data_IF_517182614697
#
_entry.id   IF_517182614697
#
_cell.length_a   1.000
_cell.length_b   1.000
_cell.length_c   1.000
_cell.angle_alpha   90.00
_cell.angle_beta   90.00
_cell.angle_gamma   90.00
#
_symmetry.space_group_name_H-M   'P 1'
#
loop_
_entity.id
_entity.type
_entity.pdbx_description
1 polymer ?
#
# COMPACT_ATOMS: atom_id res chain seq x y z
N UNK A 1 9.58 5.11 -9.64
CA UNK A 1 9.81 5.57 -8.25
C UNK A 1 9.32 6.63 -7.66
N UNK A 2 7.92 7.88 -8.86
CA UNK A 2 7.43 8.28 -8.17
C UNK A 2 5.71 7.54 -7.53
N UNK A 3 5.54 6.16 -7.81
CA UNK A 3 4.48 5.32 -7.71
C UNK A 3 5.11 4.47 -5.82
N UNK A 4 6.60 4.44 -5.82
CA UNK A 4 6.78 4.14 -4.69
C UNK A 4 6.60 5.33 -3.34
N UNK A 5 6.74 6.30 -3.69
CA UNK A 5 6.70 7.56 -2.89
C UNK A 5 4.57 7.81 -2.75
N UNK A 6 4.04 7.67 -3.99
CA UNK A 6 2.74 7.96 -3.78
C UNK A 6 2.49 6.70 -2.65
N UNK A 7 2.44 5.70 -2.68
CA UNK A 7 2.15 4.09 -2.12
C UNK A 7 3.08 4.56 -0.43
N UNK A 8 3.54 5.17 -0.17
CA UNK A 8 4.31 5.84 1.11
C UNK A 8 3.04 6.95 1.46
N UNK A 9 2.89 7.74 0.68
CA UNK A 9 1.66 8.74 1.51
C UNK A 9 0.27 8.32 1.72
N UNK A 10 0.02 7.02 0.54
CA UNK A 10 -1.35 6.39 0.87
C UNK A 10 -1.26 5.82 1.82
N UNK A 11 -0.38 4.86 2.40
CA UNK A 11 0.03 4.11 3.74
C UNK A 11 -0.51 5.56 4.71
N UNK A 12 0.53 6.46 4.91
CA UNK A 12 0.47 7.62 5.83
C UNK A 12 -1.37 7.86 6.13
N UNK A 13 -1.88 8.09 4.81
CA UNK A 13 -3.55 8.61 5.16
C UNK A 13 -4.19 7.10 5.40
N UNK A 14 -3.63 5.83 4.99
CA UNK A 14 -4.43 4.68 5.72
C UNK A 14 -4.24 4.82 7.01
N UNK A 15 -2.63 5.23 7.91
CA UNK A 15 -2.96 5.37 9.13
C UNK A 15 -3.88 6.32 9.97
N UNK A 16 -3.95 7.40 9.12
CA UNK A 16 -4.91 8.44 9.74
C UNK A 16 -6.30 7.35 9.93
N UNK A 17 -7.08 7.51 8.80
CA UNK A 17 -7.86 6.46 8.50
C UNK A 17 -8.00 5.36 9.80
N UNK A 18 -7.31 4.64 10.08
CA UNK A 18 -7.31 3.68 10.97
C UNK A 18 -7.42 4.06 12.76
N UNK A 19 -7.13 5.35 12.76
CA UNK A 19 -6.81 6.50 13.94
C UNK A 19 -8.11 6.90 14.28
N UNK A 20 -8.50 7.39 12.84
CA UNK A 20 -10.20 8.11 12.74
C UNK A 20 -11.29 6.86 12.88
N UNK A 21 -11.27 5.59 12.70
CA UNK A 21 -11.85 4.68 12.79
C UNK A 21 -12.65 4.38 11.89
N UNK A 22 -12.04 5.34 10.37
CA UNK A 22 -12.68 5.25 9.25
C UNK A 22 -12.22 3.91 8.46
N UNK A 23 -12.87 3.00 8.70
CA UNK A 23 -12.66 1.73 8.03
C UNK A 23 -12.79 1.56 6.56
N UNK A 24 -13.63 2.31 5.82
CA UNK A 24 -13.92 2.74 4.52
C UNK A 24 -12.61 3.43 3.80
N UNK A 25 -12.50 4.55 4.64
CA UNK A 25 -11.11 5.23 4.04
C UNK A 25 -10.13 4.33 3.97
N UNK A 26 -9.93 3.77 5.36
CA UNK A 26 -8.61 2.89 5.65
C UNK A 26 -8.29 1.71 4.20
N UNK A 27 -9.46 0.78 3.84
CA UNK A 27 -9.73 0.36 2.40
C UNK A 27 -9.38 0.70 1.67
N UNK A 28 -9.86 1.67 0.82
CA UNK A 28 -9.92 2.57 -0.29
C UNK A 28 -8.05 2.86 0.03
N UNK A 29 -7.57 3.02 0.85
CA UNK A 29 -6.20 4.21 0.84
C UNK A 29 -4.62 2.79 0.68
N UNK A 30 -5.55 1.58 1.33
CA UNK A 30 -4.24 0.59 1.14
C UNK A 30 -4.40 0.09 0.26
N UNK A 31 -5.41 -0.26 -0.40
CA UNK A 31 -5.92 -0.53 -1.71
C UNK A 31 -5.13 0.11 -2.87
N UNK A 32 -4.85 1.64 -2.73
CA UNK A 32 -4.18 2.54 -3.72
C UNK A 32 -2.95 2.32 -3.13
N UNK A 33 -2.38 2.14 -2.09
CA UNK A 33 -0.90 1.83 -1.77
C UNK A 33 -0.60 0.83 -2.30
N UNK A 34 -1.08 -0.24 -2.69
CA UNK A 34 -1.11 -1.73 -3.25
C UNK A 34 -1.16 -1.43 -5.05
N UNK A 35 -1.59 -1.13 -5.19
CA UNK A 35 -2.13 -0.93 -6.83
C UNK A 35 -0.56 0.08 -7.28
N UNK A 36 -0.14 1.24 -6.35
CA UNK A 36 1.31 1.84 -6.50
C UNK A 36 2.48 1.06 -6.44
N UNK A 37 2.55 0.46 -5.39
CA UNK A 37 3.57 -0.50 -5.45
C UNK A 37 3.49 -1.62 -6.30
N UNK A 38 2.26 -2.34 -7.09
CA UNK A 38 2.35 -3.18 -8.32
C UNK A 38 2.85 -2.56 -9.75
N UNK A 39 2.21 -1.06 -9.43
CA UNK A 39 2.79 0.04 -10.46
C UNK A 39 4.21 0.00 -10.58
N UNK A 40 4.52 0.31 -9.50
CA UNK A 40 6.22 0.64 -9.43
C UNK A 40 7.30 -0.69 -9.46
N UNK A 41 6.35 -1.67 -9.58
CA UNK A 41 7.09 -2.98 -9.99
C UNK A 41 6.98 -3.45 -11.32
N UNK A 42 6.13 -2.92 -12.05
CA UNK A 42 5.36 -2.90 -13.09
C UNK A 42 6.78 -2.26 -14.22
N UNK A 43 7.29 -1.70 -13.49
CA UNK A 43 8.41 -0.29 -14.43
C UNK A 43 9.86 -0.59 -13.92
N UNK A 44 9.82 -2.02 -12.95
CA UNK A 44 11.33 -2.03 -12.63
C UNK A 44 12.57 -2.62 -14.03
N UNK A 45 11.72 -4.30 -14.42
CA UNK A 45 12.33 -4.53 -15.72
C UNK A 45 12.99 -3.36 -16.52
N UNK A 46 12.88 -2.20 -16.53
CA UNK A 46 13.18 -1.31 -17.65
C UNK A 46 14.16 -0.76 -16.96
N UNK A 47 14.66 -1.12 -15.80
CA UNK A 47 15.88 0.10 -15.16
C UNK A 47 16.89 -1.11 -14.18
N UNK A 48 16.93 -3.00 -14.18
CA UNK A 48 17.74 -3.43 -13.63
C UNK A 48 17.40 -3.00 -11.86
N UNK A 49 16.60 -3.31 -11.14
CA UNK A 49 16.47 -3.25 -9.97
C UNK A 49 17.31 -3.25 -9.01
N UNK A 50 17.75 -2.65 -7.98
CA UNK A 50 18.17 -3.02 -6.71
C UNK A 50 17.61 -3.67 -6.14
N UNK A 51 18.48 -5.41 -5.12
CA UNK A 51 17.48 -6.24 -4.48
C UNK A 51 16.63 -5.55 -3.26
N UNK A 52 17.10 -4.48 -2.66
CA UNK A 52 16.68 -3.59 -1.82
C UNK A 52 15.31 -3.12 -2.45
N UNK A 53 15.09 -2.57 -3.24
CA UNK A 53 14.24 -2.27 -3.98
C UNK A 53 12.53 -2.95 -4.29
N UNK A 54 13.29 -4.21 -4.97
CA UNK A 54 12.49 -5.18 -4.88
C UNK A 54 11.61 -5.59 -3.46
N UNK A 55 12.66 -5.40 -2.53
CA UNK A 55 12.14 -6.10 -1.13
C UNK A 55 11.08 -5.26 -1.16
N UNK A 56 11.30 -3.49 -0.14
CA UNK A 56 10.49 -2.95 -0.25
C UNK A 56 8.98 -2.97 -1.42
N UNK A 57 9.27 -3.18 -2.38
CA UNK A 57 7.64 -3.44 -2.98
C UNK A 57 7.03 -4.41 -2.86
N UNK A 58 7.36 -5.72 -2.60
CA UNK A 58 6.67 -6.27 -2.37
C UNK A 58 6.59 -6.60 -0.88
N UNK A 59 7.57 -5.71 0.24
CA UNK A 59 6.79 -5.57 1.44
C UNK A 59 5.45 -4.32 1.46
N UNK A 60 5.38 -3.27 0.55
CA UNK A 60 4.32 -2.88 0.27
C UNK A 60 3.22 -3.89 -0.03
N UNK A 61 3.42 -4.84 -1.13
CA UNK A 61 2.12 -5.50 -1.30
C UNK A 61 1.23 -6.54 0.18
N UNK A 62 2.51 -7.06 0.78
CA UNK A 62 2.18 -7.81 1.68
C UNK A 62 1.55 -7.19 2.77
N UNK A 63 2.15 -6.19 3.39
CA UNK A 63 1.68 -4.88 4.45
C UNK A 63 0.28 -4.35 3.95
N UNK A 64 -0.09 -4.12 2.69
CA UNK A 64 -1.26 -3.74 2.11
C UNK A 64 -2.00 -5.27 1.86
N UNK A 65 -1.98 -6.08 1.85
CA UNK A 65 -2.64 -7.47 1.65
C UNK A 65 -3.58 -7.80 3.51
N UNK A 66 -2.37 -7.60 4.39
CA UNK A 66 -2.52 -7.83 5.67
C UNK A 66 -3.60 -6.70 6.42
N UNK A 67 -3.38 -5.86 5.79
CA UNK A 67 -4.50 -4.42 6.61
C UNK A 67 -5.38 -4.24 5.83
N UNK A 68 -6.29 -4.99 4.59
CA UNK A 68 -7.06 -5.05 3.96
C UNK A 68 -8.09 -6.43 4.39
N UNK A 69 -6.77 -7.13 4.82
CA UNK A 69 -7.92 -8.81 5.73
C UNK A 69 -8.39 -8.01 7.07
N UNK A 70 -8.05 -7.19 7.75
CA UNK A 70 -7.94 -6.94 9.29
C UNK A 70 -9.23 -5.81 9.25
N UNK A 71 -9.53 -4.89 7.62
CA UNK A 71 -9.96 -3.63 7.00
C UNK A 71 -11.26 -4.35 7.14
N UNK A 72 -11.50 -5.88 6.35
CA UNK A 72 -12.33 -6.09 5.91
C UNK A 72 -13.23 -7.45 7.53
N UNK A 73 -12.50 -7.29 8.79
CA UNK A 73 -13.52 -7.84 10.09
C UNK A 73 -13.36 -6.90 10.57
N UNK A 74 -13.37 -5.41 10.79
CA UNK A 74 -13.75 -4.39 11.52
C UNK A 74 -14.84 -3.99 11.08
N UNK A 75 -15.60 -3.41 12.40
CA UNK A 75 -17.22 -2.95 12.18
C UNK A 75 -17.20 -1.68 10.90
N UNK A 76 -18.47 -2.18 9.89
CA UNK A 76 -18.85 -1.33 9.05
C UNK A 76 -19.40 -0.29 10.10
N UNK A 77 -18.94 0.67 10.10
CA UNK A 77 -19.97 2.21 10.68
C UNK A 77 -20.54 2.12 9.58
#
# INVERSE_FOLDING_TARGET
MENYKNALGEFDAAIKALEAKDNASLNIKVSAAMTDGDSCNSELPSVKPNPQLLKQISDIDNLSGIVLVISNIMPKN
#
